data_IF_825949045435
#
_entry.id   IF_825949045435
#
_cell.length_a   1.000
_cell.length_b   1.000
_cell.length_c   1.000
_cell.angle_alpha   90.00
_cell.angle_beta   90.00
_cell.angle_gamma   90.00
#
_symmetry.space_group_name_H-M   'P 1'
#
loop_
_entity.id
_entity.type
_entity.pdbx_description
1 polymer ?
#
# COMPACT_ATOMS: atom_id res chain seq x y z
N UNK A 1 -12.11 -8.75 2.46
CA UNK A 1 -11.71 -8.70 1.20
C UNK A 1 -10.61 -9.70 1.51
N UNK A 2 -10.11 -10.75 0.67
CA UNK A 2 -9.09 -11.42 0.48
C UNK A 2 -8.15 -10.50 -0.15
N UNK A 3 -7.29 -10.47 0.60
CA UNK A 3 -5.73 -9.58 -0.88
C UNK A 3 -5.43 -10.53 -1.98
N UNK A 4 -4.77 -9.58 -2.77
CA UNK A 4 -3.71 -11.04 -3.53
C UNK A 4 -2.68 -11.30 -3.25
N UNK A 5 -2.02 -12.18 -2.76
CA UNK A 5 -1.12 -12.52 -2.24
C UNK A 5 0.18 -11.95 -2.05
N UNK A 6 0.44 -11.29 -3.10
CA UNK A 6 1.82 -9.78 -3.18
C UNK A 6 1.16 -9.13 -2.43
N UNK A 7 0.22 -8.71 -2.32
CA UNK A 7 -0.11 -7.42 -1.73
C UNK A 7 -0.68 -8.30 0.05
N UNK A 8 -0.67 -8.77 0.07
CA UNK A 8 -1.07 -9.64 1.88
C UNK A 8 0.20 -9.60 2.06
N UNK A 9 1.64 -10.11 1.27
CA UNK A 9 3.02 -10.35 1.75
C UNK A 9 3.20 -8.87 2.24
N UNK A 10 3.29 -7.89 1.25
CA UNK A 10 3.63 -6.31 1.04
C UNK A 10 2.84 -6.01 2.15
N UNK A 11 1.72 -6.17 2.91
CA UNK A 11 0.77 -5.43 3.91
C UNK A 11 0.89 -6.46 5.19
N UNK A 12 1.01 -7.88 5.77
CA UNK A 12 1.30 -8.15 6.32
C UNK A 12 0.15 -8.91 6.75
N UNK A 13 -1.21 -8.64 5.62
CA UNK A 13 -2.40 -8.96 6.40
C UNK A 13 -3.41 -9.94 4.95
N UNK A 14 -3.14 -11.05 4.85
CA UNK A 14 -4.07 -11.73 4.19
C UNK A 14 -5.79 -11.70 3.79
N UNK A 15 -6.39 -11.61 5.11
CA UNK A 15 -7.67 -11.27 5.19
C UNK A 15 -8.19 -10.36 6.01
N UNK A 16 -9.14 -9.22 5.12
CA UNK A 16 -9.13 -7.93 6.31
C UNK A 16 -10.26 -6.95 5.75
N UNK A 17 -11.07 -5.87 6.73
CA UNK A 17 -11.51 -4.98 6.15
C UNK A 17 -11.43 -4.17 5.26
N UNK A 18 -12.35 -3.75 3.92
CA UNK A 18 -11.58 -2.31 3.42
C UNK A 18 -10.89 -1.39 4.15
N UNK A 19 -11.34 -1.54 5.15
CA UNK A 19 -10.65 0.27 6.22
C UNK A 19 -9.64 -0.62 6.60
N UNK A 20 -9.25 -1.25 6.99
CA UNK A 20 -8.25 -1.79 7.54
C UNK A 20 -6.80 -2.16 6.68
N UNK A 21 -7.32 -2.15 5.35
CA UNK A 21 -6.37 -2.52 3.95
C UNK A 21 -6.22 -1.04 3.27
N UNK A 22 -6.75 -0.48 3.50
CA UNK A 22 -6.55 1.03 3.39
C UNK A 22 -5.73 1.21 4.41
N UNK A 23 -5.66 1.80 5.74
CA UNK A 23 -5.28 2.08 6.66
C UNK A 23 -3.62 1.82 6.20
N UNK A 24 -3.30 -0.21 6.35
CA UNK A 24 -1.99 -0.54 6.04
C UNK A 24 -1.48 -0.35 4.86
N UNK A 25 -2.60 0.54 3.45
CA UNK A 25 -1.74 0.66 2.39
C UNK A 25 -0.76 1.82 2.76
N UNK A 26 -1.69 2.58 3.35
CA UNK A 26 -1.17 4.18 3.72
C UNK A 26 -0.29 4.66 4.84
N UNK A 27 -0.30 3.50 5.22
CA UNK A 27 0.98 3.47 6.54
C UNK A 27 2.29 2.67 5.65
N UNK A 28 2.32 1.79 4.71
CA UNK A 28 3.19 1.35 3.96
C UNK A 28 3.88 2.38 3.17
N UNK A 29 2.76 3.50 2.39
CA UNK A 29 3.27 4.71 1.13
C UNK A 29 4.00 5.48 2.67
N UNK A 30 3.59 5.57 3.44
CA UNK A 30 4.55 6.81 4.33
C UNK A 30 5.79 6.18 4.88
N UNK A 31 5.84 5.10 5.18
CA UNK A 31 7.02 4.47 5.81
C UNK A 31 8.37 4.51 4.50
N UNK A 32 7.98 3.60 3.24
CA UNK A 32 8.55 4.18 2.38
C UNK A 32 8.49 5.03 1.45
N UNK A 33 7.76 6.42 2.07
CA UNK A 33 8.14 7.83 1.39
C UNK A 33 7.53 7.64 -0.07
N UNK A 34 6.59 7.36 -0.12
CA UNK A 34 6.00 6.80 -1.99
C UNK A 34 5.30 7.89 -2.12
N UNK A 35 4.88 8.62 -0.97
CA UNK A 35 4.12 9.94 -1.53
C UNK A 35 4.97 10.79 -2.21
N UNK A 36 4.26 11.59 -3.04
CA UNK A 36 5.27 12.78 -4.17
C UNK A 36 5.58 13.73 -3.03
N UNK A 37 6.53 14.15 -3.21
CA UNK A 37 7.04 15.36 -2.02
C UNK A 37 6.18 17.33 -2.99
N UNK A 38 5.89 17.24 -4.11
CA UNK A 38 5.78 18.29 -4.68
C UNK A 38 4.01 18.36 -4.76
N UNK A 39 3.60 17.00 -5.39
CA UNK A 39 2.21 16.13 -6.00
C UNK A 39 1.24 15.58 -4.93
N UNK A 40 1.10 15.51 -3.72
CA UNK A 40 0.71 14.79 -2.71
C UNK A 40 -0.63 14.06 -2.81
N UNK A 41 -0.84 14.18 -3.78
CA UNK A 41 -2.43 13.70 -4.25
C UNK A 41 -1.66 12.34 -5.47
N UNK A 42 -0.91 12.34 -5.59
CA UNK A 42 0.33 11.16 -6.37
C UNK A 42 0.88 10.34 -5.57
N UNK A 43 0.97 8.81 -5.92
CA UNK A 43 2.14 7.93 -4.86
C UNK A 43 2.99 7.53 -6.32
N UNK A 44 4.33 7.77 -5.84
CA UNK A 44 5.10 6.86 -6.00
C UNK A 44 5.18 5.53 -6.51
N UNK A 45 4.36 4.71 -7.64
CA UNK A 45 4.75 3.22 -7.18
C UNK A 45 5.80 2.64 -7.88
N UNK A 46 6.59 2.38 -6.99
CA UNK A 46 7.89 1.45 -6.17
C UNK A 46 7.54 0.38 -7.52
N UNK A 47 8.93 -0.85 -7.03
CA UNK A 47 8.96 -1.62 -7.81
C UNK A 47 8.15 -3.34 -7.68
N UNK A 48 7.58 -2.64 -6.24
CA UNK A 48 6.37 -3.38 -5.99
C UNK A 48 5.05 -3.94 -6.28
N UNK A 49 4.53 -2.04 -6.57
CA UNK A 49 3.57 -1.62 -7.20
C UNK A 49 3.75 -1.63 -8.79
N UNK A 50 4.63 -1.77 -9.68
CA UNK A 50 4.59 -2.43 -10.71
C UNK A 50 4.32 -3.20 -11.68
N UNK A 51 4.33 -4.31 -10.40
CA UNK A 51 4.43 -6.14 -11.11
C UNK A 51 2.98 -6.30 -11.07
#
# INVERSE_FOLDING_TARGET
>A
YKLDPRLARLLGVHTQTRASIMQALWLYIKNNKLQDCHEKEYINCNRYFRQ
#
